data_IF_563741672649
#
_entry.id   IF_563741672649
#
_cell.length_a   1.000
_cell.length_b   1.000
_cell.length_c   1.000
_cell.angle_alpha   90.00
_cell.angle_beta   90.00
_cell.angle_gamma   90.00
#
_symmetry.space_group_name_H-M   'P 1'
#
loop_
_entity.id
_entity.type
_entity.pdbx_description
1 polymer ?
#
# COMPACT_ATOMS: atom_id res chain seq x y z
N UNK A 1 -0.38 -27.62 3.38
CA UNK A 1 0.74 -26.37 3.82
C UNK A 1 0.95 -25.06 3.49
N UNK A 2 0.16 -24.06 4.03
CA UNK A 2 0.28 -23.13 3.44
C UNK A 2 1.52 -22.11 3.72
N UNK A 3 2.18 -21.81 2.38
CA UNK A 3 3.61 -21.22 2.62
C UNK A 3 3.13 -20.00 2.85
N UNK A 4 4.16 -19.48 4.14
CA UNK A 4 4.00 -18.05 4.37
C UNK A 4 5.04 -17.41 4.44
N UNK A 5 4.83 -15.80 3.81
CA UNK A 5 6.77 -15.50 3.63
C UNK A 5 6.86 -14.32 4.48
N UNK A 6 7.64 -14.17 4.93
CA UNK A 6 7.26 -12.53 6.04
C UNK A 6 8.85 -11.73 5.60
N UNK A 7 8.34 -10.30 5.46
CA UNK A 7 9.11 -9.76 4.96
C UNK A 7 9.20 -7.91 5.80
N UNK A 8 10.39 -8.48 6.31
CA UNK A 8 11.09 -7.07 7.40
C UNK A 8 10.91 -5.89 6.21
N UNK A 9 10.31 -5.02 6.47
CA UNK A 9 10.24 -3.63 6.09
C UNK A 9 10.52 -2.42 6.74
N UNK A 10 11.93 -1.87 6.23
CA UNK A 10 12.72 -0.55 6.71
C UNK A 10 12.24 0.47 7.94
N UNK A 11 11.07 0.74 8.04
CA UNK A 11 10.47 0.95 9.08
C UNK A 11 10.18 -0.10 10.28
N UNK A 12 10.55 -0.80 10.42
CA UNK A 12 10.49 -2.25 11.11
C UNK A 12 9.45 -3.34 11.49
N UNK A 13 8.43 -2.99 10.21
CA UNK A 13 7.36 -3.69 10.60
C UNK A 13 7.11 -4.89 9.66
N UNK A 14 6.97 -6.12 10.16
CA UNK A 14 6.92 -7.19 9.31
C UNK A 14 5.58 -7.47 8.28
N UNK A 15 5.55 -7.65 7.35
CA UNK A 15 4.35 -7.76 6.55
C UNK A 15 4.10 -9.27 6.05
N UNK A 16 3.29 -10.08 6.23
CA UNK A 16 3.00 -11.79 6.40
C UNK A 16 2.21 -11.43 4.56
N UNK A 17 3.03 -12.69 4.33
CA UNK A 17 2.37 -12.76 2.45
C UNK A 17 1.92 -13.99 3.08
N UNK A 18 0.64 -14.58 2.22
CA UNK A 18 -0.01 -15.99 2.14
C UNK A 18 -0.77 -15.95 0.79
N UNK A 19 -0.77 -16.95 -0.17
CA UNK A 19 -1.40 -17.16 -1.10
C UNK A 19 -2.36 -18.37 -1.06
N UNK A 20 -3.45 -18.45 -1.67
CA UNK A 20 -4.55 -18.94 -1.59
C UNK A 20 -5.29 -18.99 -3.37
N UNK A 21 -6.75 -19.63 -3.61
CA UNK A 21 -7.06 -19.66 -4.23
C UNK A 21 -7.73 -18.09 -4.47
N UNK A 22 -7.97 -17.24 -3.55
CA UNK A 22 -8.60 -15.79 -4.10
C UNK A 22 -7.14 -14.84 -4.19
N UNK A 23 -6.25 -15.32 -4.28
CA UNK A 23 -5.36 -14.75 -4.43
C UNK A 23 -4.31 -14.06 -3.28
N UNK A 24 -2.99 -13.29 -3.43
CA UNK A 24 -1.81 -13.11 -2.74
C UNK A 24 -2.79 -12.09 -1.68
N UNK A 25 -2.17 -12.74 -0.32
CA UNK A 25 -2.91 -11.83 0.71
C UNK A 25 -1.70 -11.23 1.39
N UNK A 26 -1.86 -9.82 2.08
CA UNK A 26 -0.74 -9.09 3.17
C UNK A 26 -1.35 -9.07 4.24
N UNK A 27 -0.76 -9.31 5.19
CA UNK A 27 -1.37 -9.31 6.64
C UNK A 27 -0.21 -8.24 7.37
N UNK A 28 -0.44 -7.23 7.03
CA UNK A 28 0.15 -6.77 7.74
C UNK A 28 0.23 -6.46 9.68
N UNK A 29 1.78 -6.35 9.85
CA UNK A 29 1.67 -7.60 11.80
C UNK A 29 2.49 -6.06 12.32
N UNK A 30 1.70 -5.31 12.97
CA UNK A 30 1.94 -3.92 13.71
C UNK A 30 2.90 -4.75 15.01
N UNK A 31 4.35 -5.05 14.10
CA UNK A 31 4.81 -5.07 15.45
C UNK A 31 5.81 -4.32 15.61
N UNK A 32 5.44 -2.72 16.95
CA UNK A 32 6.21 -2.58 16.97
C UNK A 32 7.51 -3.69 17.95
N UNK A 33 8.88 -3.80 17.72
CA UNK A 33 10.24 -4.39 18.01
C UNK A 33 9.71 -3.10 19.07
N UNK A 34 9.09 -2.81 20.73
CA UNK A 34 9.66 -2.67 21.54
C UNK A 34 10.55 -3.89 22.16
N UNK A 35 11.63 -3.01 22.63
CA UNK A 35 13.07 -3.76 22.65
C UNK A 35 13.08 -5.34 22.85
N UNK A 36 11.52 -5.69 23.94
CA UNK A 36 12.04 -6.76 24.52
C UNK A 36 11.17 -8.06 24.52
N UNK A 37 9.95 -7.96 23.97
CA UNK A 37 8.93 -9.01 23.81
C UNK A 37 8.89 -9.07 22.56
N UNK A 38 9.01 -10.04 22.03
CA UNK A 38 7.80 -10.50 20.87
C UNK A 38 6.25 -10.76 21.36
N UNK A 39 5.41 -9.74 20.84
CA UNK A 39 4.17 -9.69 20.77
C UNK A 39 3.37 -11.30 20.22
N UNK A 40 2.83 -11.96 21.50
CA UNK A 40 2.27 -12.99 20.86
C UNK A 40 1.08 -13.22 20.09
N UNK A 41 1.70 -14.29 18.73
CA UNK A 41 0.57 -14.47 17.40
C UNK A 41 -0.73 -14.47 17.84
N UNK A 42 -0.99 -14.75 18.59
CA UNK A 42 -2.95 -14.85 18.97
C UNK A 42 -3.40 -13.44 18.91
N UNK A 43 -2.21 -12.18 19.10
CA UNK A 43 -2.70 -10.76 19.37
C UNK A 43 -2.64 -10.38 17.16
N UNK A 44 -2.46 -10.85 16.82
CA UNK A 44 -2.46 -10.42 15.28
C UNK A 44 -4.04 -10.61 14.81
N UNK A 45 -4.06 -9.07 14.45
CA UNK A 45 -5.16 -8.66 13.75
C UNK A 45 -5.91 -9.58 12.68
N UNK A 46 -6.03 -10.74 12.95
CA UNK A 46 -6.65 -11.30 11.28
C UNK A 46 -7.93 -10.79 10.51
N UNK A 47 -8.46 -9.93 11.11
CA UNK A 47 -9.50 -9.00 10.25
C UNK A 47 -8.97 -7.83 8.83
N UNK A 48 -7.65 -7.46 9.09
CA UNK A 48 -6.68 -6.73 8.00
C UNK A 48 -6.00 -7.46 7.37
N UNK A 49 -6.75 -8.53 6.92
CA UNK A 49 -6.03 -9.07 5.59
C UNK A 49 -6.52 -8.46 4.22
N UNK A 50 -5.46 -8.16 3.48
CA UNK A 50 -5.79 -7.03 2.11
C UNK A 50 -5.14 -8.07 1.11
N UNK A 51 -6.06 -8.72 0.29
CA UNK A 51 -5.72 -8.98 -1.04
C UNK A 51 -4.93 -8.37 -1.64
N UNK A 52 -3.71 -8.40 -2.16
CA UNK A 52 -2.80 -7.11 -2.95
C UNK A 52 -2.99 -7.41 -4.43
N UNK A 53 -3.09 -9.02 -4.76
CA UNK A 53 -3.46 -9.63 -6.34
C UNK A 53 -4.54 -10.50 -6.03
N UNK A 54 -5.66 -9.90 -6.70
CA UNK A 54 -6.67 -10.85 -6.90
C UNK A 54 -6.69 -11.70 -7.85
N UNK A 55 -7.03 -13.17 -7.94
CA UNK A 55 -7.34 -14.25 -8.91
C UNK A 55 -8.81 -14.56 -9.35
N UNK A 56 -8.80 -14.34 -10.95
CA UNK A 56 -7.65 -14.85 -12.03
C UNK A 56 -7.07 -13.84 -11.90
N UNK A 57 -6.05 -13.84 -12.74
CA UNK A 57 -4.75 -12.79 -13.10
C UNK A 57 -5.73 -12.81 -14.91
N UNK A 58 -6.66 -11.84 -14.93
CA UNK A 58 -7.07 -11.33 -15.87
C UNK A 58 -7.17 -9.79 -15.73
N UNK A 59 -6.89 -8.69 -17.04
CA UNK A 59 -7.42 -7.71 -17.14
C UNK A 59 -8.73 -7.35 -16.83
N UNK A 60 -9.14 -5.97 -16.01
CA UNK A 60 -10.79 -5.40 -15.82
C UNK A 60 -10.75 -6.33 -14.43
N UNK A 61 -9.95 -7.29 -13.78
CA UNK A 61 -10.43 -7.75 -12.15
C UNK A 61 -10.00 -6.99 -11.64
N UNK A 62 -11.12 -6.28 -10.74
CA UNK A 62 -11.46 -5.02 -9.80
C UNK A 62 -11.60 -5.98 -8.07
N UNK A 63 -10.90 -5.93 -7.45
CA UNK A 63 -11.43 -5.51 -6.36
C UNK A 63 -11.46 -4.16 -4.93
N UNK A 64 -11.60 -4.06 -3.76
CA UNK A 64 -11.11 -3.25 -2.64
C UNK A 64 -11.01 -3.55 -1.82
N UNK A 65 -10.09 -2.73 -0.69
CA UNK A 65 -8.98 -2.68 0.10
C UNK A 65 -9.39 -1.43 1.05
N UNK A 66 -9.42 -1.53 2.68
CA UNK A 66 -9.31 -0.86 3.31
C UNK A 66 -8.05 -0.66 3.47
N UNK A 67 -7.74 1.44 3.85
CA UNK A 67 -6.23 1.51 3.97
C UNK A 67 -6.46 3.08 4.26
N UNK A 68 -5.00 3.62 4.60
CA UNK A 68 -5.50 4.63 5.10
C UNK A 68 -4.31 5.47 4.77
N UNK A 69 -4.32 7.23 5.00
CA UNK A 69 -3.95 8.19 4.59
C UNK A 69 -2.32 7.93 4.91
N UNK A 70 -0.48 8.33 4.62
CA UNK A 70 -0.07 8.75 4.96
C UNK A 70 0.75 10.09 4.66
N UNK A 71 -0.15 11.07 4.42
CA UNK A 71 -0.07 12.03 3.88
C UNK A 71 -0.08 12.66 5.18
N UNK A 72 0.86 13.78 5.79
CA UNK A 72 1.09 14.63 6.91
C UNK A 72 0.85 16.02 6.58
N UNK A 73 -0.30 16.56 7.69
CA UNK A 73 -0.44 17.65 7.42
C UNK A 73 0.83 18.76 8.38
N UNK A 74 0.93 19.96 7.75
CA UNK A 74 1.74 21.16 8.13
C UNK A 74 1.16 21.80 9.05
N UNK A 75 1.61 21.99 10.48
CA UNK A 75 0.86 22.98 11.51
C UNK A 75 2.16 23.64 12.06
N UNK A 76 1.85 24.67 11.53
CA UNK A 76 3.03 25.64 11.92
C UNK A 76 4.37 25.62 11.29
N UNK A 77 5.73 25.68 12.31
CA UNK A 77 6.78 25.88 10.98
C UNK A 77 7.49 24.34 11.52
N UNK A 78 7.11 23.30 12.86
CA UNK A 78 8.18 22.22 12.90
C UNK A 78 6.97 21.07 13.08
N UNK A 79 5.97 21.37 13.17
CA UNK A 79 4.83 20.27 13.44
C UNK A 79 4.42 19.60 12.31
N UNK A 80 4.32 18.34 12.56
CA UNK A 80 3.95 17.14 10.89
C UNK A 80 3.34 16.80 11.84
N UNK A 81 1.57 16.35 11.20
CA UNK A 81 1.05 15.25 11.90
C UNK A 81 0.83 14.37 10.62
N UNK A 82 0.22 12.87 10.78
CA UNK A 82 -0.44 11.73 10.19
C UNK A 82 -1.56 12.25 10.01
N UNK A 83 -2.16 11.76 9.17
CA UNK A 83 -3.66 12.61 8.87
C UNK A 83 -4.09 10.65 9.01
N UNK A 84 -3.50 9.62 8.86
CA UNK A 84 -4.35 8.53 8.61
C UNK A 84 -5.57 8.06 8.74
N UNK A 85 -6.39 8.74 7.68
CA UNK A 85 -7.61 8.95 7.11
C UNK A 85 -8.15 7.68 6.85
N UNK A 86 -9.00 6.65 6.87
CA UNK A 86 -9.86 5.61 6.25
C UNK A 86 -10.22 5.90 4.69
N UNK A 87 -9.95 5.23 4.17
CA UNK A 87 -10.52 5.00 3.21
C UNK A 87 -10.77 3.61 1.69
N UNK A 88 -11.18 3.44 0.72
CA UNK A 88 -11.59 2.41 -0.08
C UNK A 88 -10.49 2.97 -0.83
N UNK A 89 -9.48 1.79 -0.88
CA UNK A 89 -8.35 1.60 -2.44
C UNK A 89 -9.41 0.38 -3.78
N UNK A 90 -9.73 1.05 -4.58
CA UNK A 90 -10.50 0.20 -5.49
C UNK A 90 -9.06 -0.05 -6.79
N UNK A 91 -8.58 -1.32 -6.29
CA UNK A 91 -7.76 -1.28 -7.27
C UNK A 91 -8.30 -2.08 -8.78
N UNK A 92 -7.79 -2.49 -9.57
CA UNK A 92 -7.75 -3.03 -10.83
C UNK A 92 -6.47 -3.64 -11.37
N UNK A 93 -6.63 -4.97 -11.95
CA UNK A 93 -5.43 -5.39 -13.05
C UNK A 93 -5.66 -4.61 -14.28
N UNK A 94 -4.66 -3.92 -14.90
CA UNK A 94 -4.87 -3.27 -16.23
C UNK A 94 -4.07 -3.85 -17.42
N UNK A 95 -3.25 -4.47 -16.30
CA UNK A 95 -2.09 -5.08 -17.68
C UNK A 95 -1.84 -6.35 -17.05
N UNK A 96 -1.56 -7.69 -18.09
CA UNK A 96 -0.84 -8.70 -17.38
C UNK A 96 0.36 -8.74 -18.05
N UNK A 97 0.79 -7.86 -19.06
CA UNK A 97 2.30 -8.08 -19.96
C UNK A 97 3.29 -6.76 -20.12
N UNK A 98 3.12 -6.06 -18.99
CA UNK A 98 3.90 -5.11 -18.81
C UNK A 98 5.51 -5.57 -18.94
N UNK A 99 6.48 -4.34 -19.46
CA UNK A 99 7.69 -4.83 -19.28
C UNK A 99 8.03 -3.35 -18.33
N UNK A 100 8.81 -3.25 -17.33
CA UNK A 100 9.13 -2.30 -16.28
C UNK A 100 10.88 -2.67 -16.75
N UNK A 101 11.82 -1.67 -16.49
CA UNK A 101 13.13 -1.00 -15.78
C UNK A 101 12.74 -0.88 -14.74
N UNK A 102 13.89 -2.04 -13.93
CA UNK A 102 14.89 -1.57 -12.43
C UNK A 102 16.01 -1.30 -12.60
N UNK A 103 16.59 -0.51 -12.09
CA UNK A 103 18.26 0.07 -12.06
C UNK A 103 19.06 -1.02 -13.37
N UNK A 104 18.26 -0.86 -14.84
CA UNK A 104 19.09 -0.70 -15.85
C UNK A 104 18.63 -2.16 -16.36
N UNK A 105 17.91 -2.93 -15.56
CA UNK A 105 17.47 -4.64 -15.75
C UNK A 105 16.14 -4.30 -16.38
N UNK A 106 15.75 -5.25 -17.21
CA UNK A 106 13.97 -5.37 -17.41
C UNK A 106 13.63 -6.83 -17.26
N UNK A 107 12.22 -6.45 -16.32
CA UNK A 107 11.32 -7.00 -16.24
C UNK A 107 10.44 -7.55 -17.19
N UNK A 108 10.08 -8.68 -17.35
CA UNK A 108 8.76 -8.68 -18.85
C UNK A 108 8.09 -9.52 -17.66
N UNK A 109 6.50 -9.55 -18.75
CA UNK A 109 5.54 -9.94 -18.25
C UNK A 109 4.94 -10.15 -16.47
N UNK A 110 5.04 -8.31 -16.44
CA UNK A 110 4.76 -7.86 -15.23
C UNK A 110 3.35 -7.66 -15.14
N UNK A 111 2.42 -8.19 -14.37
CA UNK A 111 1.18 -7.77 -13.53
C UNK A 111 0.91 -6.43 -13.30
N UNK A 112 -0.01 -5.34 -14.32
CA UNK A 112 0.18 -4.12 -13.37
C UNK A 112 -1.10 -3.98 -12.55
N UNK A 113 -1.39 -3.22 -11.78
CA UNK A 113 -2.63 -2.84 -10.69
C UNK A 113 -2.70 -1.49 -10.72
N UNK A 114 -3.77 -0.72 -10.86
CA UNK A 114 -3.81 0.19 -10.53
C UNK A 114 -4.75 0.71 -9.55
N UNK A 115 -4.69 1.28 -8.35
CA UNK A 115 -5.87 1.98 -7.63
C UNK A 115 -5.93 3.47 -7.33
N UNK A 116 -7.32 3.21 -6.87
CA UNK A 116 -7.65 4.70 -6.68
C UNK A 116 -8.36 4.70 -5.45
N UNK A 117 -7.81 5.89 -4.85
CA UNK A 117 -8.85 6.11 -3.44
C UNK A 117 -9.18 7.70 -3.33
N UNK A 118 -10.41 8.15 -2.81
CA UNK A 118 -10.29 9.14 -2.45
C UNK A 118 -11.12 9.33 -0.64
N UNK A 119 -10.69 10.56 0.22
CA UNK A 119 -10.98 10.55 1.18
C UNK A 119 -10.99 12.22 1.66
N UNK A 120 -11.67 12.79 2.40
CA UNK A 120 -11.62 14.05 3.13
C UNK A 120 -11.56 14.48 4.30
N UNK A 121 -11.31 15.15 4.71
CA UNK A 121 -10.68 15.74 6.46
C UNK A 121 -11.30 17.40 6.34
N UNK A 122 -12.08 17.31 7.72
CA UNK A 122 -12.35 18.66 8.06
C UNK A 122 -11.52 19.04 9.28
N UNK A 123 -10.23 19.76 9.10
CA UNK A 123 -9.76 20.12 10.24
C UNK A 123 -10.62 21.40 11.15
N UNK A 124 -10.85 22.07 10.43
CA UNK A 124 -11.91 23.62 11.13
C UNK A 124 -12.82 24.02 10.12
N UNK A 125 -13.38 24.91 11.03
CA UNK A 125 -14.15 26.01 10.06
C UNK A 125 -13.38 26.67 8.66
N UNK A 126 -12.10 26.96 9.53
CA UNK A 126 -11.09 27.96 8.83
C UNK A 126 -10.60 27.32 7.73
N UNK A 127 -9.99 26.54 7.62
CA UNK A 127 -9.38 25.54 6.10
C UNK A 127 -10.56 24.34 5.67
N UNK A 128 -11.44 24.65 6.17
CA UNK A 128 -12.79 23.88 5.67
C UNK A 128 -12.67 22.51 5.36
N UNK A 129 -13.37 21.70 4.13
CA UNK A 129 -12.85 20.55 4.13
C UNK A 129 -11.99 20.29 2.93
N UNK A 130 -11.29 19.63 3.04
CA UNK A 130 -9.43 18.92 2.62
C UNK A 130 -10.07 17.74 1.91
N UNK A 131 -10.00 17.49 0.52
CA UNK A 131 -10.21 16.36 -0.47
C UNK A 131 -9.02 16.28 -0.65
N UNK A 132 -8.61 14.86 -0.52
CA UNK A 132 -7.48 13.90 -0.70
C UNK A 132 -7.45 12.87 -1.89
N UNK A 133 -6.98 12.76 -2.90
CA UNK A 133 -6.83 11.60 -3.77
C UNK A 133 -5.62 10.91 -3.41
N UNK A 134 -5.83 9.56 -3.53
CA UNK A 134 -4.91 8.27 -3.87
C UNK A 134 -4.49 7.83 -4.83
N UNK A 135 -3.82 7.75 -5.79
CA UNK A 135 -3.31 6.65 -6.50
C UNK A 135 -1.73 5.69 -6.25
N UNK A 136 -2.53 4.89 -6.93
CA UNK A 136 -1.19 3.48 -6.38
C UNK A 136 -1.11 2.69 -7.70
N UNK A 137 0.08 2.47 -7.77
CA UNK A 137 0.36 1.30 -9.00
C UNK A 137 1.17 0.54 -8.65
N UNK A 138 1.07 -0.86 -8.79
CA UNK A 138 1.70 -2.17 -8.30
C UNK A 138 2.26 -2.85 -9.54
N UNK A 139 3.63 -3.28 -9.23
CA UNK A 139 3.74 -4.18 -10.39
C UNK A 139 4.37 -5.44 -9.69
N UNK A 140 3.76 -6.41 -10.04
CA UNK A 140 4.33 -7.86 -9.69
C UNK A 140 4.49 -8.72 -10.96
N UNK A 141 5.66 -10.07 -10.53
CA UNK A 141 6.08 -10.52 -11.20
C UNK A 141 6.41 -12.13 -11.17
N UNK A 142 6.13 -13.27 -12.00
CA UNK A 142 6.13 -14.52 -11.44
C UNK A 142 7.65 -15.12 -11.19
N UNK A 143 7.53 -15.57 -9.75
CA UNK A 143 8.90 -15.81 -9.19
C UNK A 143 9.53 -14.81 -8.34
N UNK A 144 8.95 -13.39 -8.71
CA UNK A 144 9.74 -12.26 -7.74
C UNK A 144 8.95 -11.45 -6.89
N UNK A 145 7.53 -11.83 -7.11
CA UNK A 145 6.75 -11.24 -6.40
C UNK A 145 6.39 -9.97 -6.27
N UNK A 146 6.00 -9.01 -5.52
CA UNK A 146 6.01 -7.09 -5.41
C UNK A 146 7.45 -7.01 -6.31
N UNK A 147 7.50 -5.95 -7.40
CA UNK A 147 8.90 -5.54 -7.92
C UNK A 147 8.81 -4.19 -7.80
N UNK A 148 7.64 -3.53 -7.95
CA UNK A 148 7.46 -2.00 -7.63
C UNK A 148 6.19 -1.41 -7.47
N UNK A 149 6.43 -0.95 -6.66
CA UNK A 149 4.57 -0.18 -5.94
C UNK A 149 5.44 1.21 -6.15
N UNK A 150 3.99 1.96 -6.14
CA UNK A 150 4.40 3.52 -6.56
C UNK A 150 2.90 4.28 -5.86
N UNK A 151 2.94 5.08 -4.84
CA UNK A 151 1.80 5.86 -4.25
C UNK A 151 1.83 6.67 -4.50
N UNK A 152 0.77 7.72 -4.47
CA UNK A 152 0.58 9.01 -4.72
C UNK A 152 -0.40 9.87 -4.07
N UNK A 153 -0.35 10.32 -3.05
CA UNK A 153 -1.41 11.47 -2.67
C UNK A 153 -1.52 13.02 -2.70
N UNK A 154 -2.44 13.26 -2.82
CA UNK A 154 -2.50 14.34 -3.46
C UNK A 154 -3.77 15.04 -2.67
N UNK A 155 -3.40 16.32 -1.85
CA UNK A 155 -4.89 17.13 -1.36
C UNK A 155 -5.04 18.40 -2.13
N UNK A 156 -5.75 19.20 -2.26
CA UNK A 156 -6.50 20.21 -2.41
C UNK A 156 -5.72 21.09 -1.91
N UNK A 157 -5.48 21.16 -0.63
CA UNK A 157 -5.00 21.96 0.48
C UNK A 157 -3.37 22.50 0.25
N UNK A 158 -3.21 23.76 -0.04
CA UNK A 158 -1.26 23.53 0.43
C UNK A 158 -0.70 23.37 1.46
N UNK A 159 -1.30 23.35 2.47
CA UNK A 159 -0.92 22.91 4.17
C UNK A 159 -0.65 21.21 4.04
N UNK A 160 -1.06 20.25 3.39
CA UNK A 160 -1.14 19.00 2.82
C UNK A 160 -0.50 18.89 1.59
N UNK A 161 -0.49 19.27 0.74
CA UNK A 161 0.10 19.30 -0.73
C UNK A 161 -0.23 17.65 -1.51
N UNK A 162 1.36 17.68 -1.55
CA UNK A 162 1.58 16.20 -2.48
C UNK A 162 2.38 15.40 -1.67
N UNK A 163 2.40 13.75 -1.71
CA UNK A 163 3.23 12.55 -1.29
C UNK A 163 3.27 11.83 -1.90
N UNK A 164 5.22 11.35 -2.47
CA UNK A 164 4.66 10.39 -3.50
C UNK A 164 5.98 9.39 -2.76
N UNK A 165 5.48 8.15 -2.76
CA UNK A 165 6.33 6.97 -2.11
C UNK A 165 6.47 6.40 -3.49
N UNK A 166 7.56 5.63 -3.40
CA UNK A 166 8.39 5.05 -4.13
C UNK A 166 8.76 3.30 -3.55
N UNK A 167 8.55 2.20 -4.11
CA UNK A 167 9.13 1.00 -3.48
C UNK A 167 9.52 -0.21 -4.67
N UNK A 168 10.83 0.00 -4.67
CA UNK A 168 11.58 -1.22 -6.22
C UNK A 168 12.27 -2.77 -5.31
N UNK A 169 11.77 -3.64 -6.13
CA UNK A 169 12.38 -4.61 -5.51
C UNK A 169 14.33 -4.50 -5.71
N UNK A 170 15.57 -4.79 -4.86
CA UNK A 170 16.67 -5.09 -4.88
C UNK A 170 17.23 -5.95 -5.89
N UNK A 171 17.57 -6.27 -7.41
CA UNK A 171 17.87 -6.67 -8.08
C UNK A 171 19.44 -7.19 -8.20
#
# INVERSE_FOLDING_TARGET
KNKVNAVLRNDGHVALYTQNENGVIRQNVDYLFSEFVPLPLDKLDRDKNQIILKYPIEEEVEWEIDDKTTIQMKLGYDRFYNTNLPFKLKNKIVSTKETISIRGKKIKNCIKISGYGKTSYYPDPTLGNINIEIFTTTYFAKGLGLVKYTREEKSDSETMGKIIYEKTINL
#
